data_IF_826935830301
#
_entry.id   IF_826935830301
#
_cell.length_a   1.000
_cell.length_b   1.000
_cell.length_c   1.000
_cell.angle_alpha   90.00
_cell.angle_beta   90.00
_cell.angle_gamma   90.00
#
_symmetry.space_group_name_H-M   'P 1'
#
loop_
_entity.id
_entity.type
_entity.pdbx_description
1 polymer ?
#
# COMPACT_ATOMS: atom_id res chain seq x y z
N UNK A 1 28.92 4.79 -25.39
CA UNK A 1 28.16 6.49 -24.91
C UNK A 1 26.75 4.59 -24.41
N UNK A 2 25.81 4.08 -25.08
CA UNK A 2 25.09 3.09 -25.12
C UNK A 2 25.46 2.36 -24.10
N UNK A 3 26.99 1.52 -23.46
CA UNK A 3 27.22 0.71 -22.52
C UNK A 3 27.11 1.61 -21.31
N UNK A 4 27.94 2.85 -21.23
CA UNK A 4 27.51 3.60 -19.81
C UNK A 4 26.49 3.72 -19.03
N UNK A 5 25.34 3.75 -20.18
CA UNK A 5 23.73 4.11 -19.82
C UNK A 5 22.94 2.42 -19.13
N UNK A 6 23.00 1.54 -20.19
CA UNK A 6 23.02 0.13 -19.81
C UNK A 6 23.11 -0.49 -18.32
N UNK A 7 24.67 0.19 -18.30
CA UNK A 7 25.52 -0.23 -16.86
C UNK A 7 25.22 0.29 -15.34
N UNK A 8 23.93 0.92 -15.49
CA UNK A 8 23.19 1.90 -14.68
C UNK A 8 22.55 0.90 -13.53
N UNK A 9 21.73 0.20 -14.50
CA UNK A 9 20.05 -1.20 -13.84
C UNK A 9 20.19 -2.13 -13.81
N UNK A 10 19.70 -2.95 -12.97
CA UNK A 10 19.53 -3.89 -12.86
C UNK A 10 17.90 -4.81 -12.54
N UNK A 11 17.78 -5.79 -12.00
CA UNK A 11 16.37 -6.26 -12.10
C UNK A 11 15.21 -5.02 -11.21
N UNK A 12 16.05 -4.73 -10.40
CA UNK A 12 15.37 -3.79 -9.37
C UNK A 12 15.59 -2.38 -9.59
N UNK A 13 16.29 -1.60 -10.87
CA UNK A 13 15.86 -0.23 -11.29
C UNK A 13 18.02 0.07 -10.85
N UNK A 14 18.00 1.20 -10.76
CA UNK A 14 19.18 1.81 -10.28
C UNK A 14 20.57 1.23 -9.71
N UNK A 15 21.64 0.79 -10.16
CA UNK A 15 22.46 -0.14 -9.22
C UNK A 15 23.01 0.86 -8.01
N UNK A 16 22.86 2.25 -7.95
CA UNK A 16 23.88 3.34 -7.31
C UNK A 16 22.42 3.75 -6.87
N UNK A 17 20.97 4.00 -6.36
CA UNK A 17 20.79 4.38 -5.27
C UNK A 17 21.31 3.97 -3.80
N UNK A 18 21.35 4.69 -3.08
CA UNK A 18 22.09 5.04 -2.00
C UNK A 18 20.29 4.74 -1.04
N UNK A 19 19.84 3.53 -1.05
CA UNK A 19 18.67 3.78 -0.05
C UNK A 19 19.10 4.38 1.02
N UNK A 20 18.95 5.69 1.49
CA UNK A 20 18.51 6.03 2.76
C UNK A 20 17.40 5.35 2.97
N UNK A 21 17.77 4.48 4.03
CA UNK A 21 16.67 3.89 4.75
C UNK A 21 16.11 4.81 5.78
N UNK A 22 15.24 5.90 5.59
CA UNK A 22 14.53 6.60 6.19
C UNK A 22 13.99 5.33 7.05
N UNK A 23 14.63 5.68 8.25
CA UNK A 23 13.73 4.49 9.61
C UNK A 23 12.50 5.19 9.37
N UNK A 24 11.04 4.82 9.01
CA UNK A 24 10.25 5.04 8.62
C UNK A 24 9.61 4.78 10.51
N UNK A 25 9.48 5.87 11.10
CA UNK A 25 9.71 6.07 12.59
C UNK A 25 7.78 5.90 12.39
N UNK A 26 7.39 4.56 12.39
CA UNK A 26 5.77 4.11 12.75
C UNK A 26 5.04 5.28 13.81
N UNK A 27 4.84 6.72 13.03
CA UNK A 27 4.24 7.63 14.33
C UNK A 27 2.63 6.64 13.71
N UNK A 28 2.30 5.82 14.62
CA UNK A 28 0.87 5.41 14.62
C UNK A 28 -0.20 6.58 14.45
N UNK A 29 -0.33 7.33 13.50
CA UNK A 29 -1.27 8.22 13.51
C UNK A 29 -2.32 7.63 13.53
N UNK A 30 -3.39 7.84 14.43
CA UNK A 30 -4.88 7.32 14.55
C UNK A 30 -5.34 7.99 13.03
N UNK A 31 -5.46 6.79 12.39
CA UNK A 31 -6.30 6.89 11.06
C UNK A 31 -7.65 6.95 11.33
N UNK A 32 -8.66 7.54 10.78
CA UNK A 32 -10.02 7.64 10.92
C UNK A 32 -10.29 7.16 9.64
N UNK A 33 -11.74 5.49 9.63
CA UNK A 33 -12.23 5.22 9.13
C UNK A 33 -13.03 6.48 8.26
N UNK A 34 -13.22 5.76 7.29
CA UNK A 34 -13.95 6.93 6.16
C UNK A 34 -15.20 6.03 5.91
N UNK A 35 -14.70 4.58 5.01
CA UNK A 35 -16.00 3.67 4.40
C UNK A 35 -15.22 2.36 4.66
N UNK A 36 -16.28 1.59 4.04
CA UNK A 36 -15.83 0.62 3.81
C UNK A 36 -16.47 0.11 2.72
N UNK A 37 -15.88 -0.67 1.32
CA UNK A 37 -16.34 -1.41 0.29
C UNK A 37 -15.77 -2.59 -0.03
N UNK A 38 -16.99 -3.36 -0.86
CA UNK A 38 -16.61 -4.58 -1.47
C UNK A 38 -15.82 -4.18 -2.36
N UNK A 39 -15.70 -5.60 -3.43
CA UNK A 39 -14.40 -5.34 -4.90
C UNK A 39 -15.10 -4.74 -5.67
N UNK A 40 -16.66 -4.69 -5.92
CA UNK A 40 -17.32 -3.26 -6.81
C UNK A 40 -17.71 -2.08 -6.43
N UNK A 41 -17.08 -1.69 -4.97
CA UNK A 41 -17.30 -0.44 -4.57
C UNK A 41 -18.48 -0.61 -4.01
N UNK A 42 -19.37 -1.42 -3.71
CA UNK A 42 -20.29 -0.86 -2.66
C UNK A 42 -20.44 -0.88 -1.23
N UNK A 43 -20.99 0.72 -0.69
CA UNK A 43 -20.32 0.77 0.70
C UNK A 43 -21.65 -0.11 1.51
N UNK A 44 -20.61 -1.09 2.10
CA UNK A 44 -21.59 -2.05 3.01
C UNK A 44 -20.92 -1.92 5.00
N UNK A 45 -21.41 -2.39 5.88
CA UNK A 45 -20.53 -2.26 7.12
C UNK A 45 -19.46 -3.23 6.93
N UNK A 46 -19.98 -4.53 7.34
CA UNK A 46 -18.81 -5.73 7.55
C UNK A 46 -19.71 -7.02 7.29
N UNK A 47 -18.88 -7.14 6.17
CA UNK A 47 -19.54 -8.64 5.81
C UNK A 47 -18.30 -9.99 6.48
N UNK A 48 -18.83 -11.30 6.98
CA UNK A 48 -18.04 -12.92 6.74
C UNK A 48 -17.45 -13.20 5.53
N UNK A 49 -16.26 -13.59 5.46
CA UNK A 49 -15.87 -14.43 3.95
C UNK A 49 -16.00 -13.85 2.52
N UNK A 50 -16.20 -12.78 2.72
CA UNK A 50 -15.37 -11.76 1.70
C UNK A 50 -14.91 -10.83 1.54
N UNK A 51 -14.09 -10.61 0.55
CA UNK A 51 -12.94 -9.25 0.46
C UNK A 51 -13.45 -7.68 0.90
N UNK A 52 -13.22 -6.98 1.81
CA UNK A 52 -13.70 -6.09 2.09
C UNK A 52 -12.27 -5.03 1.76
N UNK A 53 -12.18 -3.20 1.63
CA UNK A 53 -11.88 -2.43 1.43
C UNK A 53 -11.88 -1.21 2.40
N UNK A 54 -10.76 -1.38 3.41
CA UNK A 54 -10.73 0.03 4.34
C UNK A 54 -10.51 1.32 3.66
N UNK A 55 -11.14 2.28 3.70
CA UNK A 55 -10.89 3.58 3.26
C UNK A 55 -10.37 4.35 4.71
N UNK A 56 -9.25 4.84 4.59
CA UNK A 56 -8.50 6.10 5.90
C UNK A 56 -9.00 7.58 5.39
N UNK A 57 -9.05 8.62 5.93
CA UNK A 57 -8.57 10.13 5.76
C UNK A 57 -7.22 10.03 5.39
N UNK A 58 -6.29 9.72 5.97
CA UNK A 58 -5.23 9.82 5.35
C UNK A 58 -4.56 9.19 3.86
N UNK A 59 -5.85 8.68 3.38
CA UNK A 59 -5.61 8.45 2.54
C UNK A 59 -5.27 6.47 1.72
N UNK A 60 -4.91 5.94 3.33
CA UNK A 60 -4.75 4.50 2.60
C UNK A 60 -5.65 3.95 2.67
N UNK A 61 -5.25 2.70 2.16
CA UNK A 61 -5.99 1.65 2.08
C UNK A 61 -6.15 0.35 2.30
N UNK A 62 -6.61 -0.74 3.72
CA UNK A 62 -6.35 -2.05 4.06
C UNK A 62 -7.81 -2.78 3.29
N UNK A 63 -6.77 -4.38 3.28
CA UNK A 63 -7.66 -5.39 2.18
C UNK A 63 -8.14 -6.49 3.77
N UNK A 64 -9.26 -6.55 4.16
CA UNK A 64 -9.77 -7.68 5.15
C UNK A 64 -10.65 -8.43 4.45
N UNK A 65 -10.00 -10.12 4.48
CA UNK A 65 -11.00 -10.91 4.75
C UNK A 65 -11.64 -11.63 6.48
N UNK A 66 -13.10 -10.91 7.05
CA UNK A 66 -13.42 -11.70 8.20
C UNK A 66 -13.79 -12.87 8.06
N UNK A 67 -13.56 -13.98 8.88
CA UNK A 67 -13.43 -15.21 8.48
C UNK A 67 -14.91 -15.92 9.80
N UNK A 68 -15.76 -16.77 10.03
CA UNK A 68 -16.25 -17.31 10.94
C UNK A 68 -15.80 -18.01 11.97
#
# INVERSE_FOLDING_TARGET
EIWNFVSKFDINGLIDCNTTSNNEINIIQNKKLLSITDMLGRNIKELKNIPLFYFYDDGSVEKKIILE
#
